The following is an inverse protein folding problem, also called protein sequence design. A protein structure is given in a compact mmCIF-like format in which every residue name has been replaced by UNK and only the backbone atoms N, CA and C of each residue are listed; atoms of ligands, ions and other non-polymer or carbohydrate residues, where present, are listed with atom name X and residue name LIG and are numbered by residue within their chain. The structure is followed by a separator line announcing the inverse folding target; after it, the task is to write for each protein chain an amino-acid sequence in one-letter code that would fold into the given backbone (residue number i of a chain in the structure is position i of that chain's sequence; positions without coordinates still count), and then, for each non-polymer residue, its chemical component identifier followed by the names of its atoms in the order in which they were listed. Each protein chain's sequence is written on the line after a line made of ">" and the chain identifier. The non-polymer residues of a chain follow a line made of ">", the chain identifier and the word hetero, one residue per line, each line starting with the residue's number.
data_IF_029998782870
#
_entry.id   IF_029998782870
#
_cell.length_a   1.000
_cell.length_b   1.000
_cell.length_c   1.000
_cell.angle_alpha   90.00
_cell.angle_beta   90.00
_cell.angle_gamma   90.00
#
_symmetry.space_group_name_H-M   'P 1'
#
loop_
_entity.id
_entity.type
_entity.pdbx_description
1 polymer ?
#
# COMPACT_ATOMS: atom_id res chain seq x y z
N UNK A 1 -29.47 1.30 18.72
CA UNK A 1 -28.05 1.65 17.94
C UNK A 1 -28.47 2.27 16.80
N UNK A 2 -28.74 1.95 15.63
CA UNK A 2 -28.21 2.75 14.52
C UNK A 2 -30.08 2.80 13.84
N UNK A 3 -30.83 1.64 14.42
CA UNK A 3 -32.21 2.02 14.03
C UNK A 3 -32.93 3.58 14.96
N UNK A 4 -32.25 3.62 15.83
CA UNK A 4 -32.81 4.92 16.63
C UNK A 4 -31.98 5.79 16.54
N UNK A 5 -31.12 6.19 15.67
CA UNK A 5 -30.21 7.12 14.71
C UNK A 5 -30.76 7.72 13.85
N UNK A 6 -31.27 6.95 13.23
CA UNK A 6 -31.98 6.93 11.93
C UNK A 6 -33.40 7.48 12.03
N UNK A 7 -34.36 6.64 12.71
CA UNK A 7 -35.58 7.09 13.27
C UNK A 7 -35.14 8.76 13.57
N UNK A 8 -34.33 8.62 14.62
CA UNK A 8 -34.28 10.61 14.93
C UNK A 8 -34.20 11.26 13.57
N UNK A 9 -33.18 10.87 12.98
CA UNK A 9 -32.95 12.00 11.76
C UNK A 9 -34.08 11.94 10.86
N UNK A 10 -34.72 11.22 10.64
CA UNK A 10 -35.80 10.36 9.91
C UNK A 10 -37.10 12.27 10.44
N UNK A 11 -37.11 11.83 11.34
CA UNK A 11 -38.27 12.67 12.64
C UNK A 11 -37.87 13.91 12.41
N UNK A 12 -36.58 14.49 12.31
CA UNK A 12 -36.09 16.15 12.04
C UNK A 12 -36.52 16.67 10.77
N UNK A 13 -35.94 15.53 9.55
CA UNK A 13 -36.30 15.73 8.63
C UNK A 13 -37.88 15.96 8.18
N UNK A 14 -38.65 15.45 8.33
CA UNK A 14 -40.36 15.25 8.19
C UNK A 14 -40.61 16.87 8.45
N UNK A 15 -40.19 17.43 10.33
CA UNK A 15 -40.42 18.68 10.62
C UNK A 15 -39.86 19.53 10.09
N UNK A 16 -38.57 19.86 9.81
CA UNK A 16 -37.72 20.78 8.90
C UNK A 16 -37.90 20.98 7.10
N UNK A 17 -38.38 19.63 7.10
CA UNK A 17 -37.26 19.45 5.40
C UNK A 17 -36.24 19.41 5.07
N UNK A 18 -35.75 19.52 3.85
CA UNK A 18 -34.37 19.49 3.40
C UNK A 18 -33.62 18.39 3.00
N UNK A 19 -32.10 18.23 2.40
CA UNK A 19 -31.32 17.25 2.68
C UNK A 19 -30.39 16.85 3.82
N UNK A 20 -30.16 15.99 4.60
CA UNK A 20 -29.50 15.46 5.57
C UNK A 20 -28.04 14.86 4.74
N UNK A 21 -27.32 15.77 5.48
CA UNK A 21 -25.89 15.64 5.92
C UNK A 21 -25.29 14.94 7.19
N UNK A 22 -24.68 13.96 6.88
CA UNK A 22 -23.77 12.92 8.28
C UNK A 22 -22.15 13.72 8.12
N UNK A 23 -22.22 14.31 9.45
CA UNK A 23 -20.23 14.29 9.69
C UNK A 23 -19.99 13.47 10.60
N UNK A 24 -18.65 12.42 10.16
CA UNK A 24 -18.40 12.00 11.60
C UNK A 24 -16.56 11.48 11.22
N UNK A 25 -16.80 11.34 12.48
CA UNK A 25 -15.13 11.10 12.78
C UNK A 25 -14.48 9.85 12.52
N UNK A 26 -13.46 9.62 11.92
CA UNK A 26 -13.17 7.59 11.42
C UNK A 26 -13.37 7.32 10.75
N UNK A 27 -14.05 7.84 9.55
CA UNK A 27 -14.45 7.18 8.12
C UNK A 27 -13.55 5.81 7.68
N UNK A 28 -14.34 4.76 7.47
CA UNK A 28 -13.82 3.50 7.54
C UNK A 28 -12.97 3.04 8.76
N UNK A 29 -13.30 3.53 9.19
CA UNK A 29 -12.44 2.53 10.93
C UNK A 29 -13.68 1.99 11.81
N UNK A 30 -13.87 2.28 12.74
CA UNK A 30 -14.58 1.98 13.95
C UNK A 30 -16.32 1.94 13.63
N UNK A 31 -16.69 3.06 12.71
CA UNK A 31 -17.89 3.45 12.33
C UNK A 31 -18.51 2.92 11.26
N UNK A 32 -17.50 1.67 10.62
CA UNK A 32 -17.98 1.34 8.88
C UNK A 32 -19.17 1.06 8.50
N UNK A 33 -19.84 0.48 9.86
CA UNK A 33 -21.21 -0.23 9.41
C UNK A 33 -22.11 1.02 9.49
N UNK A 34 -22.21 2.44 10.10
CA UNK A 34 -22.87 3.26 9.62
C UNK A 34 -22.62 4.08 8.64
N UNK A 35 -21.08 4.24 8.51
CA UNK A 35 -20.92 4.75 7.00
C UNK A 35 -21.67 4.21 6.22
N UNK A 36 -21.84 2.46 5.58
CA UNK A 36 -22.50 1.89 4.96
C UNK A 36 -23.91 2.56 4.82
N UNK A 37 -25.01 2.81 5.69
CA UNK A 37 -26.19 2.76 6.31
C UNK A 37 -26.20 4.11 5.87
N UNK A 38 -25.24 4.91 6.21
CA UNK A 38 -25.77 6.34 5.75
C UNK A 38 -25.73 6.35 4.17
N UNK A 39 -24.52 5.91 3.82
CA UNK A 39 -24.55 5.74 2.20
C UNK A 39 -26.47 5.12 1.28
N UNK A 40 -26.69 4.21 1.82
CA UNK A 40 -27.60 3.07 1.44
C UNK A 40 -28.75 3.76 1.36
N UNK A 41 -28.94 4.85 2.77
CA UNK A 41 -29.98 6.00 2.39
C UNK A 41 -29.88 6.85 2.01
N UNK A 42 -29.37 7.43 0.92
CA UNK A 42 -29.05 8.72 0.06
C UNK A 42 -28.43 9.69 1.07
N UNK A 43 -27.97 9.38 2.10
CA UNK A 43 -27.42 10.21 2.76
C UNK A 43 -26.16 10.97 2.10
N UNK A 44 -26.05 12.32 2.90
CA UNK A 44 -24.65 13.16 2.14
C UNK A 44 -23.86 12.34 3.65
N UNK A 45 -22.40 11.99 3.10
CA UNK A 45 -21.79 11.45 4.36
C UNK A 45 -20.06 12.48 4.17
N UNK A 46 -19.96 12.81 5.21
CA UNK A 46 -19.02 13.79 5.57
C UNK A 46 -17.63 12.88 6.19
N UNK A 47 -16.62 13.38 6.13
CA UNK A 47 -15.36 12.51 6.47
C UNK A 47 -15.29 14.06 7.52
N UNK A 48 -14.73 14.05 8.81
CA UNK A 48 -14.04 15.11 9.57
C UNK A 48 -12.53 14.97 9.94
N UNK A 49 -11.76 15.55 9.21
CA UNK A 49 -10.48 15.40 9.46
C UNK A 49 -9.90 15.52 10.89
N UNK A 50 -9.93 14.41 11.90
CA UNK A 50 -9.11 14.88 12.48
C UNK A 50 -8.34 15.78 13.40
N UNK A 51 -6.98 15.97 12.75
CA UNK A 51 -6.16 16.35 12.94
C UNK A 51 -5.79 17.97 12.74
N UNK A 52 -7.38 18.38 11.48
CA UNK A 52 -7.68 19.52 11.39
C UNK A 52 -8.82 20.38 12.36
N UNK A 53 -9.40 19.11 12.75
CA UNK A 53 -10.82 19.25 13.63
C UNK A 53 -9.97 19.88 15.08
N UNK A 54 -8.78 19.10 15.25
CA UNK A 54 -8.04 19.31 16.87
C UNK A 54 -7.35 21.20 16.95
N UNK A 55 -6.51 21.35 15.44
CA UNK A 55 -6.15 22.83 15.40
C UNK A 55 -7.48 23.31 15.48
N UNK A 56 -8.43 23.28 14.70
CA UNK A 56 -9.78 23.66 15.01
C UNK A 56 -10.45 24.31 16.42
N UNK A 57 -10.17 23.53 17.35
CA UNK A 57 -10.54 23.48 18.98
C UNK A 57 -9.66 24.41 19.39
N UNK A 58 -8.43 24.43 18.78
CA UNK A 58 -7.31 25.63 19.79
C UNK A 58 -7.29 26.95 19.37
N UNK A 59 -7.97 26.96 18.72
CA UNK A 59 -8.78 28.60 18.30
C UNK A 59 -9.78 29.19 19.73
N UNK A 60 -10.17 28.23 20.60
CA UNK A 60 -11.55 27.83 21.37
C UNK A 60 -10.85 27.96 22.70
N UNK A 61 -11.13 28.95 23.50
CA UNK A 61 -10.81 28.25 25.30
C UNK A 61 -10.72 27.05 25.57
N UNK A 62 -9.74 26.57 26.60
CA UNK A 62 -9.86 25.12 26.45
C UNK A 62 -11.45 24.71 27.76
N UNK A 63 -12.50 24.07 26.66
CA UNK A 63 -13.14 23.72 27.13
C UNK A 63 -13.27 22.03 27.64
N UNK A 64 -13.96 21.55 28.72
CA UNK A 64 -14.00 19.80 28.96
C UNK A 64 -14.09 19.33 27.50
N UNK A 65 -13.14 17.89 27.83
CA UNK A 65 -13.54 17.25 26.09
C UNK A 65 -14.90 16.24 26.65
N UNK A 66 -15.37 16.30 25.76
CA UNK A 66 -16.97 15.73 25.93
C UNK A 66 -17.06 15.33 24.43
N UNK A 67 -17.66 13.86 23.90
CA UNK A 67 -18.32 13.84 22.80
C UNK A 67 -19.31 15.01 22.47
N UNK A 68 -20.06 15.29 23.40
CA UNK A 68 -21.09 17.02 22.82
C UNK A 68 -20.71 17.70 22.53
N UNK A 69 -19.63 18.01 22.98
CA UNK A 69 -18.85 19.38 22.53
C UNK A 69 -18.09 19.05 21.44
N UNK A 70 -17.28 18.05 21.32
CA UNK A 70 -16.99 17.16 20.39
C UNK A 70 -17.94 17.31 18.76
N UNK A 71 -19.32 16.79 19.33
CA UNK A 71 -20.17 17.14 18.11
C UNK A 71 -20.72 18.40 17.76
N UNK A 72 -20.68 19.15 18.37
CA UNK A 72 -20.99 20.51 18.54
C UNK A 72 -19.91 21.22 17.64
N UNK A 73 -18.83 21.25 17.81
CA UNK A 73 -17.77 21.80 17.24
C UNK A 73 -18.09 21.21 15.73
N UNK A 74 -18.14 20.00 15.37
CA UNK A 74 -18.24 19.94 14.30
C UNK A 74 -19.51 20.39 13.72
N UNK A 75 -21.06 20.44 14.32
CA UNK A 75 -21.66 20.97 13.26
C UNK A 75 -21.25 22.57 13.19
N UNK A 76 -20.36 23.41 14.65
CA UNK A 76 -20.38 24.69 13.85
C UNK A 76 -19.11 24.84 12.70
N UNK A 77 -18.47 23.91 12.48
CA UNK A 77 -17.32 23.71 11.46
C UNK A 77 -18.30 23.70 10.21
N UNK A 78 -19.30 22.32 10.43
CA UNK A 78 -20.03 22.64 8.74
C UNK A 78 -20.76 23.89 8.49
N UNK A 79 -21.22 24.71 9.75
CA UNK A 79 -22.03 25.63 9.40
C UNK A 79 -20.68 27.14 8.67
N UNK A 80 -19.77 26.76 8.95
CA UNK A 80 -18.56 27.59 8.71
C UNK A 80 -17.76 27.70 7.68
N UNK A 81 -18.46 26.15 7.39
CA UNK A 81 -17.70 25.39 5.77
C UNK A 81 -18.44 26.43 4.66
N UNK A 82 -19.62 26.92 5.20
CA UNK A 82 -20.71 27.91 4.26
C UNK A 82 -20.49 29.23 3.85
N UNK A 83 -19.50 29.78 4.63
CA UNK A 83 -19.21 31.27 5.10
C UNK A 83 -17.68 31.17 4.78
N UNK A 84 -16.86 29.84 5.57
CA UNK A 84 -15.03 30.20 5.16
C UNK A 84 -15.07 28.59 4.08
N UNK A 85 -14.88 29.23 2.42
CA UNK A 85 -13.97 28.33 1.73
C UNK A 85 -12.57 27.48 2.52
N UNK A 86 -12.41 27.82 3.64
CA UNK A 86 -11.18 27.23 4.32
C UNK A 86 -11.53 25.87 4.84
N UNK A 87 -12.47 26.90 5.70
CA UNK A 87 -13.42 25.62 6.88
C UNK A 87 -13.84 24.20 6.15
N UNK A 88 -14.26 24.14 4.77
CA UNK A 88 -14.60 23.42 3.46
C UNK A 88 -13.61 22.16 3.51
N UNK A 89 -12.50 22.63 3.48
CA UNK A 89 -10.81 21.54 3.78
C UNK A 89 -11.15 20.25 5.04
N UNK A 90 -11.80 20.75 5.82
CA UNK A 90 -12.08 19.95 6.97
C UNK A 90 -13.19 18.68 6.73
N UNK A 91 -14.04 19.06 6.03
CA UNK A 91 -14.98 18.23 5.82
C UNK A 91 -15.03 17.92 4.92
N UNK A 92 -14.43 16.49 4.70
CA UNK A 92 -14.39 16.12 3.14
C UNK A 92 -15.37 14.78 2.63
N UNK A 93 -16.08 15.08 1.78
CA UNK A 93 -17.12 14.40 0.79
C UNK A 93 -16.12 12.99 1.12
N UNK A 94 -17.43 11.82 1.56
CA UNK A 94 -17.14 10.84 0.88
C UNK A 94 -18.21 10.33 -0.18
N UNK A 95 -16.59 9.61 -1.07
CA UNK A 95 -17.93 9.45 -2.24
C UNK A 95 -18.14 7.73 -2.39
N UNK A 96 -18.73 7.10 -3.10
CA UNK A 96 -19.28 6.43 -2.81
C UNK A 96 -17.70 5.54 -4.07
N UNK A 97 -17.91 4.01 -3.43
CA UNK A 97 -16.28 3.43 -3.84
C UNK A 97 -16.63 1.94 -4.09
N UNK A 98 -17.07 2.00 -5.67
CA UNK A 98 -16.83 0.46 -6.03
C UNK A 98 -16.69 -0.56 -5.22
N UNK A 99 -17.38 -1.51 -5.18
CA UNK A 99 -17.49 -2.59 -3.91
C UNK A 99 -16.31 -3.29 -4.21
N UNK A 100 -15.78 -3.80 -5.90
CA UNK A 100 -14.46 -4.12 -6.21
C UNK A 100 -13.47 -3.55 -5.75
N UNK A 101 -13.45 -2.09 -6.28
CA UNK A 101 -12.11 -1.50 -5.73
C UNK A 101 -11.91 -1.38 -3.87
N UNK A 102 -12.75 -1.18 -3.24
CA UNK A 102 -12.71 -1.25 -1.79
C UNK A 102 -12.15 -2.74 -1.00
N UNK A 103 -12.70 -3.79 -2.03
CA UNK A 103 -11.79 -5.67 -2.06
C UNK A 103 -10.24 -5.36 -2.08
N UNK A 104 -10.07 -4.80 -3.29
CA UNK A 104 -8.69 -4.79 -3.84
C UNK A 104 -7.87 -3.84 -2.78
N UNK A 105 -8.41 -3.01 -2.77
CA UNK A 105 -7.65 -2.53 -1.29
C UNK A 105 -7.39 -3.15 -0.03
N UNK A 106 -8.23 -3.88 0.44
CA UNK A 106 -8.34 -4.47 1.32
C UNK A 106 -7.27 -5.84 1.18
N UNK A 107 -7.14 -6.40 -0.28
CA UNK A 107 -5.96 -7.64 -0.48
C UNK A 107 -5.01 -7.00 -0.80
N UNK A 108 -4.98 -5.91 -1.34
CA UNK A 108 -3.47 -5.12 -1.66
C UNK A 108 -2.66 -4.78 -0.07
N UNK A 109 -3.23 -4.26 0.73
CA UNK A 109 -3.10 -4.13 2.03
C UNK A 109 -2.63 -4.82 2.95
N UNK A 110 -3.61 -6.06 2.55
CA UNK A 110 -3.06 -7.48 3.57
C UNK A 110 -2.10 -8.12 3.07
N UNK A 111 -1.86 -7.81 1.19
CA UNK A 111 -0.44 -8.53 0.43
C UNK A 111 0.60 -7.82 1.04
N UNK A 112 0.63 -6.43 1.37
CA UNK A 112 1.41 -5.52 1.57
C UNK A 112 2.26 -6.33 2.62
N UNK A 113 1.28 -6.03 3.94
CA UNK A 113 1.65 -6.68 5.25
C UNK A 113 2.08 -7.97 5.08
N UNK A 114 1.99 -8.76 4.59
CA UNK A 114 2.61 -10.30 4.43
C UNK A 114 3.94 -10.33 3.89
N UNK A 115 3.94 -9.39 2.84
CA UNK A 115 5.60 -9.40 2.06
C UNK A 115 6.27 -8.44 2.96
N UNK A 116 5.72 -7.84 3.92
CA UNK A 116 6.84 -6.84 5.18
C UNK A 116 7.11 -7.66 5.80
N UNK A 117 6.09 -8.62 6.58
CA UNK A 117 6.44 -9.72 7.15
C UNK A 117 7.35 -10.89 6.81
N UNK A 118 7.19 -11.14 5.58
CA UNK A 118 8.20 -12.02 5.05
C UNK A 118 9.77 -11.37 4.68
N UNK A 119 9.51 -10.18 4.57
CA UNK A 119 11.08 -9.46 4.35
C UNK A 119 11.43 -9.52 6.12
N UNK A 120 10.60 -9.18 7.02
CA UNK A 120 11.70 -9.64 8.59
C UNK A 120 11.73 -10.51 8.53
N UNK A 121 10.85 -11.58 8.45
CA UNK A 121 11.12 -12.90 8.81
C UNK A 121 12.84 -13.31 7.62
N UNK A 122 12.83 -12.65 6.11
CA UNK A 122 14.30 -13.36 6.00
C UNK A 122 15.17 -12.46 6.38
N UNK A 123 15.22 -11.53 7.16
CA UNK A 123 16.63 -10.85 7.25
C UNK A 123 16.56 -11.59 8.82
N UNK A 124 16.19 -12.09 9.78
CA UNK A 124 16.15 -12.45 10.66
C UNK A 124 16.64 -14.04 10.55
N UNK A 125 16.11 -14.61 9.69
CA UNK A 125 16.89 -15.91 9.03
C UNK A 125 18.24 -15.99 8.72
N UNK A 126 18.69 -14.99 7.82
CA UNK A 126 20.10 -14.65 7.01
C UNK A 126 20.67 -14.10 8.68
N UNK A 127 20.79 -13.37 9.27
CA UNK A 127 20.73 -13.19 10.57
C UNK A 127 21.75 -14.38 11.64
N UNK A 128 20.78 -15.21 11.32
CA UNK A 128 21.02 -16.64 12.26
C UNK A 128 21.55 -17.42 11.69
N UNK A 129 21.24 -17.32 10.45
CA UNK A 129 21.96 -18.51 9.48
C UNK A 129 23.60 -18.06 9.55
N UNK A 130 24.10 -16.59 9.58
CA UNK A 130 25.52 -16.17 9.52
C UNK A 130 25.93 -16.34 10.84
N UNK A 131 25.39 -15.93 12.06
CA UNK A 131 25.69 -16.67 13.59
C UNK A 131 26.12 -18.01 12.91
N UNK A 132 25.21 -19.37 12.96
CA UNK A 132 25.18 -21.11 13.40
C UNK A 132 26.12 -21.34 12.41
N UNK A 133 25.63 -21.06 11.08
CA UNK A 133 26.56 -22.08 9.96
C UNK A 133 26.49 -20.86 9.01
N UNK A 134 27.72 -20.19 9.00
CA UNK A 134 27.73 -18.49 8.11
C UNK A 134 27.91 -19.66 6.45
N UNK A 135 28.71 -20.41 6.07
CA UNK A 135 28.83 -20.97 4.76
C UNK A 135 27.82 -21.53 4.25
N UNK A 136 26.74 -21.70 5.14
CA UNK A 136 24.87 -21.99 4.02
C UNK A 136 24.56 -21.11 3.47
N UNK A 137 25.06 -20.16 3.72
CA UNK A 137 24.07 -18.77 2.59
C UNK A 137 25.14 -18.47 1.37
N UNK A 138 26.41 -19.14 1.54
CA UNK A 138 26.92 -18.72 0.11
C UNK A 138 26.77 -19.80 -0.94
N UNK A 139 26.08 -21.35 -0.55
CA UNK A 139 25.67 -21.92 -1.65
C UNK A 139 24.62 -21.20 -2.22
N UNK A 140 23.12 -20.24 -1.71
CA UNK A 140 22.40 -20.29 -2.28
C UNK A 140 22.53 -18.28 -3.33
N UNK A 141 23.27 -18.11 -2.72
CA UNK A 141 23.64 -16.28 -3.34
C UNK A 141 22.18 -15.45 -2.78
N UNK A 142 21.12 -16.14 -2.65
CA UNK A 142 19.85 -15.24 -1.87
C UNK A 142 19.03 -16.24 -0.88
N UNK A 143 18.96 -15.85 0.17
CA UNK A 143 18.52 -16.52 0.87
C UNK A 143 16.87 -17.30 0.73
N UNK A 144 15.90 -15.89 -0.46
CA UNK A 144 14.57 -16.18 -0.32
C UNK A 144 14.04 -17.04 -1.53
N UNK A 145 15.69 -17.86 -2.07
CA UNK A 145 15.82 -19.24 -2.96
C UNK A 145 14.62 -19.98 -2.75
N UNK A 146 13.64 -20.75 -3.57
CA UNK A 146 12.58 -21.63 -3.28
C UNK A 146 12.96 -22.95 -2.74
N UNK A 147 14.20 -23.46 -3.33
CA UNK A 147 15.02 -24.46 -3.28
C UNK A 147 15.93 -24.40 -2.23
N UNK A 148 16.70 -23.43 -1.52
CA UNK A 148 17.04 -22.97 -0.14
C UNK A 148 16.29 -23.18 0.95
N UNK A 149 14.88 -22.87 0.50
CA UNK A 149 13.85 -22.76 1.96
C UNK A 149 13.44 -24.04 2.26
N UNK A 150 13.16 -24.89 1.32
CA UNK A 150 12.74 -26.41 0.73
C UNK A 150 13.83 -27.12 1.34
N UNK A 151 15.25 -26.96 1.07
CA UNK A 151 16.46 -27.74 1.65
C UNK A 151 16.46 -27.06 3.48
N UNK A 152 16.02 -26.38 3.93
CA UNK A 152 16.30 -25.71 5.45
C UNK A 152 14.89 -26.37 5.88
N UNK A 153 14.19 -26.60 5.58
CA UNK A 153 12.84 -27.03 5.81
C UNK A 153 12.46 -28.64 6.13
N UNK A 154 13.20 -29.47 5.16
CA UNK A 154 13.09 -30.65 5.03
C UNK A 154 13.76 -31.40 6.50
N UNK A 155 14.35 -30.67 7.43
CA UNK A 155 14.48 -31.57 8.76
C UNK A 155 14.27 -30.95 10.06
N UNK A 156 13.98 -31.57 10.52
CA UNK A 156 13.55 -30.86 11.84
C UNK A 156 15.38 -30.61 12.76
N UNK A 157 16.15 -31.10 12.73
CA UNK A 157 17.60 -30.80 13.01
C UNK A 157 18.51 -29.78 12.58
N UNK A 158 18.92 -28.69 12.37
CA UNK A 158 19.45 -27.85 11.25
C UNK A 158 20.96 -28.71 10.95
N UNK A 159 21.69 -29.59 12.08
CA UNK A 159 22.98 -30.59 11.58
C UNK A 159 22.35 -31.50 10.76
N UNK A 160 20.94 -31.99 11.06
CA UNK A 160 21.03 -33.12 9.57
C UNK A 160 21.01 -32.29 8.08
N UNK A 161 21.08 -31.25 7.89
CA UNK A 161 21.47 -30.65 6.66
C UNK A 161 22.74 -31.44 6.23
N UNK A 162 23.88 -31.57 6.72
CA UNK A 162 24.95 -31.62 6.93
C UNK A 162 25.19 -33.32 6.28
N UNK A 163 24.50 -34.04 6.95
CA UNK A 163 24.26 -35.26 6.51
C UNK A 163 23.51 -36.20 5.61
N UNK A 164 22.75 -35.48 4.86
CA UNK A 164 21.47 -35.81 3.96
C UNK A 164 22.11 -36.75 2.48
N UNK A 165 21.88 -37.55 2.29
CA UNK A 165 22.50 -38.21 1.13
C UNK A 165 21.89 -37.82 -0.16
N UNK A 166 22.73 -37.73 -1.28
CA UNK A 166 22.24 -36.88 -2.69
C UNK A 166 21.07 -37.59 -3.24
N UNK A 167 20.53 -38.79 -2.80
CA UNK A 167 18.99 -39.25 -3.32
C UNK A 167 17.51 -38.59 -2.34
N UNK A 168 18.13 -38.18 -1.11
CA UNK A 168 17.16 -37.14 -0.04
C UNK A 168 17.31 -35.75 -0.94
N UNK A 169 18.82 -35.27 -1.27
CA UNK A 169 18.93 -33.87 -1.75
C UNK A 169 17.64 -33.67 -2.69
N UNK A 170 17.76 -34.90 -4.06
CA UNK A 170 16.69 -34.41 -5.58
C UNK A 170 15.58 -34.88 -5.47
N UNK A 171 15.14 -35.46 -3.53
CA UNK A 171 13.41 -35.31 -3.69
C UNK A 171 13.00 -33.82 -3.08
N UNK A 172 13.85 -33.29 -2.79
CA UNK A 172 14.11 -31.72 -2.34
C UNK A 172 13.25 -31.09 -3.91
N UNK A 173 12.14 -30.07 -3.21
CA UNK A 173 11.20 -29.71 -4.11
C UNK A 173 12.23 -28.47 -4.87
N UNK A 174 12.64 -28.11 -6.16
CA UNK A 174 13.15 -27.32 -6.67
C UNK A 174 14.83 -27.47 -6.46
N UNK A 175 15.06 -28.37 -6.00
CA UNK A 175 16.80 -28.95 -5.87
C UNK A 175 17.41 -30.28 -7.22
N UNK A 176 17.88 -29.88 -7.89
CA UNK A 176 18.52 -30.31 -9.10
C UNK A 176 19.66 -30.78 -9.02
N UNK A 177 20.64 -31.26 -9.42
CA UNK A 177 21.72 -31.74 -10.00
C UNK A 177 22.77 -31.03 -9.56
N UNK A 178 22.74 -29.59 -10.09
CA UNK A 178 23.62 -28.34 -9.94
C UNK A 178 23.56 -28.12 -7.90
N UNK A 179 22.54 -27.80 -8.01
CA UNK A 179 22.44 -27.43 -6.12
C UNK A 179 22.65 -28.66 -5.71
N UNK A 180 22.16 -30.16 -5.75
CA UNK A 180 22.50 -30.78 -4.96
C UNK A 180 24.45 -31.55 -4.80
N UNK A 181 24.78 -30.92 -5.95
CA UNK A 181 26.61 -30.93 -5.91
C UNK A 181 27.04 -29.54 -5.19
N UNK A 182 26.26 -28.51 -5.17
CA UNK A 182 26.46 -27.40 -4.43
C UNK A 182 26.76 -27.78 -2.64
N UNK A 183 25.38 -28.04 -2.25
CA UNK A 183 25.25 -28.51 -0.96
C UNK A 183 26.04 -29.89 -0.70
N UNK A 184 26.62 -30.79 -1.58
CA UNK A 184 27.44 -31.97 -0.90
C UNK A 184 29.00 -31.06 -0.82
N UNK A 185 29.52 -30.32 -1.89
CA UNK A 185 30.18 -29.46 -1.43
C UNK A 185 30.92 -28.57 -0.08
N UNK A 186 29.24 -28.18 0.60
CA UNK A 186 28.99 -27.42 1.74
C UNK A 186 29.34 -28.51 2.73
N UNK A 187 28.29 -29.68 2.69
CA UNK A 187 28.36 -30.61 3.90
C UNK A 187 29.72 -31.13 4.00
N UNK A 188 30.73 -31.18 2.94
CA UNK A 188 32.09 -31.55 3.89
C UNK A 188 33.31 -30.64 3.73
N UNK A 189 32.68 -29.23 4.62
CA UNK A 189 33.73 -28.53 4.98
C UNK A 189 32.79 -27.60 6.03
N UNK A 190 31.51 -27.99 6.24
CA UNK A 190 30.61 -27.51 7.07
C UNK A 190 30.74 -27.55 8.82
N UNK A 191 31.09 -26.05 9.43
CA UNK A 191 31.01 -25.95 10.66
C UNK A 191 29.73 -25.30 11.68
N UNK A 192 29.14 -26.15 12.17
CA UNK A 192 28.24 -25.43 13.37
C UNK A 192 28.62 -24.54 14.70
N UNK A 193 28.21 -23.78 14.92
CA UNK A 193 28.17 -23.17 16.06
C UNK A 193 27.69 -23.97 17.25
N UNK A 194 27.89 -24.17 18.56
CA UNK A 194 27.67 -24.64 19.91
C UNK A 194 25.68 -24.30 19.92
N UNK A 195 25.86 -22.75 19.76
CA UNK A 195 24.10 -22.13 19.33
C UNK A 195 23.32 -22.88 18.26
N UNK A 196 23.57 -23.56 17.57
CA UNK A 196 22.93 -24.45 16.58
C UNK A 196 21.67 -25.25 17.61
N UNK A 197 22.00 -25.71 18.95
CA UNK A 197 20.95 -26.31 19.64
C UNK A 197 20.20 -25.47 19.92
N UNK A 198 20.13 -24.09 19.97
CA UNK A 198 18.80 -23.22 20.48
C UNK A 198 18.38 -22.47 19.73
N UNK A 199 19.59 -21.64 18.61
CA UNK A 199 18.88 -21.07 17.16
C UNK A 199 18.47 -21.71 15.85
N UNK A 200 19.02 -23.31 16.03
CA UNK A 200 18.59 -24.27 15.21
C UNK A 200 17.35 -24.42 14.98
N UNK A 201 16.64 -24.18 15.39
CA UNK A 201 14.94 -24.09 16.09
C UNK A 201 14.47 -23.37 15.59
N UNK A 202 14.96 -22.11 15.69
CA UNK A 202 14.71 -20.70 15.23
C UNK A 202 14.30 -20.65 13.91
N UNK A 203 15.47 -21.01 13.59
CA UNK A 203 16.21 -21.15 11.86
C UNK A 203 15.11 -22.06 10.96
N UNK A 204 14.73 -23.20 11.63
CA UNK A 204 13.79 -23.85 10.91
C UNK A 204 12.64 -23.34 10.29
N UNK A 205 11.73 -22.82 11.48
CA UNK A 205 10.55 -22.37 12.30
C UNK A 205 10.57 -21.11 11.15
N UNK A 206 11.70 -20.35 11.04
CA UNK A 206 11.82 -18.87 9.80
C UNK A 206 11.87 -19.50 8.53
N UNK A 207 12.00 -20.46 8.26
CA UNK A 207 12.31 -20.73 6.94
C UNK A 207 10.82 -21.44 6.37
N UNK A 208 10.31 -22.15 7.15
CA UNK A 208 8.92 -22.56 6.92
C UNK A 208 7.99 -21.41 6.93
N UNK A 209 7.97 -19.98 7.94
CA UNK A 209 7.23 -19.12 7.73
C UNK A 209 7.21 -18.36 6.44
N UNK A 210 8.32 -18.08 6.02
CA UNK A 210 8.77 -17.38 4.52
C UNK A 210 7.95 -18.48 3.57
N UNK A 211 7.86 -19.80 3.44
CA UNK A 211 7.38 -20.51 2.86
C UNK A 211 5.91 -19.93 2.72
N UNK A 212 5.40 -20.47 3.97
CA UNK A 212 3.94 -19.94 4.11
C UNK A 212 3.41 -18.55 3.74
N UNK A 213 4.25 -17.64 4.20
CA UNK A 213 3.67 -16.63 3.72
C UNK A 213 4.25 -15.95 1.98
N UNK A 214 4.91 -16.94 1.76
CA UNK A 214 4.91 -16.73 0.19
C UNK A 214 3.52 -17.61 -0.49
N UNK A 215 3.14 -18.73 -0.33
CA UNK A 215 2.26 -18.99 -0.57
C UNK A 215 0.66 -18.08 -0.01
N UNK A 216 0.74 -17.82 0.82
CA UNK A 216 0.02 -16.46 1.18
C UNK A 216 -0.76 -15.45 0.03
N UNK A 217 0.85 -14.98 -0.04
CA UNK A 217 1.09 -13.84 -0.91
C UNK A 217 0.60 -14.19 -2.15
N UNK A 218 1.36 -15.09 -2.54
CA UNK A 218 0.62 -15.79 -4.15
C UNK A 218 -1.32 -16.02 -4.19
N UNK A 219 -1.85 -16.08 -3.01
CA UNK A 219 -3.09 -16.66 -2.89
C UNK A 219 -3.92 -15.41 -2.90
N UNK A 220 -3.37 -13.74 -2.61
CA UNK A 220 -3.68 -12.61 -2.63
C UNK A 220 -3.55 -12.22 -4.18
N UNK A 221 -2.66 -12.57 -4.97
CA UNK A 221 -2.11 -12.46 -6.05
C UNK A 221 -3.43 -12.91 -6.94
N UNK A 222 -3.66 -14.00 -6.34
CA UNK A 222 -4.78 -14.77 -7.86
C UNK A 222 -5.86 -14.14 -7.24
N UNK A 223 -6.40 -13.89 -6.09
CA UNK A 223 -7.56 -13.11 -6.12
C UNK A 223 -8.11 -11.81 -6.41
N UNK A 224 -6.33 -11.19 -6.27
CA UNK A 224 -6.97 -9.41 -6.57
C UNK A 224 -6.48 -9.76 -8.45
N UNK A 225 -6.24 -10.50 -9.21
CA UNK A 225 -6.51 -11.11 -10.72
C UNK A 225 -7.98 -11.27 -11.04
N UNK A 226 -8.67 -11.68 -10.04
CA UNK A 226 -10.04 -12.11 -10.77
C UNK A 226 -10.58 -10.79 -10.23
N UNK A 227 -10.30 -10.08 -9.16
CA UNK A 227 -11.11 -8.76 -9.41
C UNK A 227 -10.86 -7.67 -10.10
N UNK A 228 -9.32 -7.86 -10.76
CA UNK A 228 -8.93 -6.68 -11.16
C UNK A 228 -9.72 -6.65 -12.53
N UNK A 229 -10.12 -7.84 -13.78
CA UNK A 229 -11.32 -7.82 -14.12
C UNK A 229 -12.84 -6.91 -14.20
N UNK A 230 -12.77 -6.78 -12.75
CA UNK A 230 -14.12 -6.00 -12.26
C UNK A 230 -14.04 -4.72 -12.30
N UNK A 231 -12.75 -4.44 -12.18
CA UNK A 231 -12.33 -3.33 -11.76
C UNK A 231 -11.90 -1.83 -12.69
N UNK A 232 -12.48 -1.41 -13.57
CA UNK A 232 -12.55 -0.97 -14.54
C UNK A 232 -11.08 0.46 -14.53
N UNK A 233 -11.08 0.80 -13.34
CA UNK A 233 -9.81 1.59 -12.61
C UNK A 233 -8.78 0.47 -12.73
N UNK A 234 -8.38 -0.32 -12.92
CA UNK A 234 -7.43 -1.22 -12.53
C UNK A 234 -6.93 -2.11 -13.62
N UNK A 235 -7.96 -2.25 -14.76
CA UNK A 235 -7.89 -2.41 -16.00
C UNK A 235 -7.34 -1.28 -16.85
N UNK A 236 -7.52 0.19 -16.63
CA UNK A 236 -6.94 1.01 -17.55
C UNK A 236 -5.79 1.41 -16.71
N UNK A 237 -5.58 1.33 -15.51
CA UNK A 237 -3.87 1.50 -15.29
C UNK A 237 -3.08 0.51 -15.78
N UNK A 238 -3.37 -0.98 -15.68
CA UNK A 238 -2.83 -2.30 -16.41
C UNK A 238 -2.24 -2.03 -17.78
N UNK A 239 -3.33 -1.08 -18.16
CA UNK A 239 -2.55 -1.00 -19.80
C UNK A 239 -1.65 0.02 -19.52
N UNK A 240 -0.90 0.37 -18.92
CA UNK A 240 -0.06 1.30 -18.90
C UNK A 240 1.07 0.60 -18.66
N UNK A 241 2.03 0.58 -19.73
CA UNK A 241 3.63 -0.52 -20.13
C UNK A 241 4.42 -0.08 -18.54
N UNK A 242 4.80 -1.62 -17.44
CA UNK A 242 5.31 -1.43 -16.71
C UNK A 242 4.18 -1.33 -15.47
N UNK A 243 2.64 -1.48 -15.35
CA UNK A 243 2.19 -1.08 -14.37
C UNK A 243 1.02 -2.55 -14.28
N UNK A 244 1.79 -3.51 -13.82
CA UNK A 244 1.68 -4.96 -14.05
C UNK A 244 0.17 -5.14 -12.72
N UNK A 245 -0.20 -6.47 -12.59
CA UNK A 245 -1.22 -6.78 -11.31
C UNK A 245 -1.61 -6.14 -10.11
N UNK A 246 -0.23 -6.14 -9.48
CA UNK A 246 -0.29 -5.28 -8.04
C UNK A 246 -0.22 -3.81 -8.39
N UNK A 247 0.21 -3.32 -8.93
CA UNK A 247 0.76 -1.78 -8.83
C UNK A 247 -1.03 -1.69 -9.25
N UNK A 248 -1.57 -2.28 -10.64
CA UNK A 248 -3.16 -1.64 -11.25
C UNK A 248 -3.86 -1.82 -9.73
N UNK A 249 -4.07 -3.25 -9.32
CA UNK A 249 -5.06 -3.23 -7.96
C UNK A 249 -4.96 -2.33 -7.30
N UNK A 250 -3.57 -2.43 -6.35
CA UNK A 250 -3.28 -1.09 -5.00
C UNK A 250 -3.70 -0.01 -5.82
N UNK A 251 -3.29 0.59 -6.84
CA UNK A 251 -3.80 1.83 -7.22
C UNK A 251 -5.23 1.61 -7.08
N UNK A 252 -5.83 1.19 -8.21
CA UNK A 252 -7.61 0.92 -8.22
C UNK A 252 -7.95 0.78 -6.51
N UNK A 253 -7.40 0.34 -5.90
CA UNK A 253 -8.39 0.09 -4.70
C UNK A 253 -7.78 1.28 -3.94
N UNK A 254 -6.56 2.08 -3.98
CA UNK A 254 -6.41 3.43 -2.90
C UNK A 254 -6.61 4.82 -3.87
N UNK A 255 -7.27 4.50 -4.87
CA UNK A 255 -7.88 5.85 -5.60
C UNK A 255 -9.17 5.27 -5.27
N UNK A 256 -9.89 4.48 -5.47
CA UNK A 256 -11.61 3.97 -5.28
C UNK A 256 -12.13 4.23 -6.56
N UNK A 257 -12.43 5.92 -6.48
CA UNK A 257 -13.31 6.51 -7.41
C UNK A 257 -12.68 8.08 -7.45
N UNK A 258 -12.70 7.82 -9.04
CA UNK A 258 -11.65 8.97 -9.78
C UNK A 258 -12.38 10.40 -8.87
N UNK A 259 -13.78 10.53 -8.96
CA UNK A 259 -14.45 11.74 -9.12
C UNK A 259 -14.13 12.55 -7.25
N UNK A 260 -13.29 11.91 -6.94
CA UNK A 260 -12.80 12.26 -5.37
C UNK A 260 -11.75 13.03 -5.69
N UNK A 261 -11.62 13.26 -6.70
CA UNK A 261 -10.07 14.26 -7.44
C UNK A 261 -10.90 14.96 -8.46
N UNK A 262 -11.01 16.40 -7.90
CA UNK A 262 -11.94 17.23 -8.80
C UNK A 262 -10.63 18.05 -10.19
N UNK A 263 -9.37 17.64 -9.78
CA UNK A 263 -8.44 18.06 -10.69
C UNK A 263 -7.38 17.11 -10.91
N UNK A 264 -6.32 17.14 -12.03
CA UNK A 264 -5.04 15.89 -11.81
C UNK A 264 -4.31 16.17 -10.75
N UNK A 265 -3.68 17.63 -10.04
CA UNK A 265 -2.61 17.85 -9.11
C UNK A 265 -3.40 17.21 -7.60
N UNK A 266 -4.42 17.03 -7.53
CA UNK A 266 -5.26 16.60 -6.37
C UNK A 266 -4.81 15.18 -6.34
N UNK A 267 -4.82 14.45 -7.71
CA UNK A 267 -4.88 12.61 -7.65
C UNK A 267 -2.84 12.77 -7.61
N UNK A 268 -2.34 13.64 -7.94
CA UNK A 268 -0.93 13.91 -8.10
C UNK A 268 -0.66 13.98 -6.26
N UNK A 269 -1.15 15.03 -5.72
CA UNK A 269 -0.52 15.48 -4.79
C UNK A 269 -0.92 13.63 -3.47
N UNK A 270 -2.41 12.96 -3.64
CA UNK A 270 -2.67 11.85 -3.41
C UNK A 270 -1.61 11.14 -3.15
N UNK A 271 -1.06 10.78 -4.38
CA UNK A 271 -0.13 9.91 -4.73
C UNK A 271 1.27 9.85 -4.99
N UNK A 272 1.23 11.04 -4.10
CA UNK A 272 2.99 11.68 -3.76
C UNK A 272 3.76 11.94 -4.45
N UNK A 273 3.25 12.22 -5.83
CA UNK A 273 3.99 12.71 -7.14
C UNK A 273 4.04 14.30 -7.32
N UNK A 274 3.90 14.88 -6.61
CA UNK A 274 3.67 16.68 -6.82
C UNK A 274 4.62 16.84 -5.28
N UNK A 275 5.14 18.13 -5.49
CA UNK A 275 5.73 18.82 -4.37
C UNK A 275 4.58 19.68 -3.89
N UNK A 276 4.97 20.93 -2.73
CA UNK A 276 4.33 21.76 -2.70
C UNK A 276 5.16 22.71 -2.31
N UNK A 277 4.92 23.98 -2.86
CA UNK A 277 5.56 25.62 -2.68
C UNK A 277 6.17 25.57 -1.49
N UNK A 278 7.40 26.16 -0.86
CA UNK A 278 7.89 26.19 -0.06
C UNK A 278 8.48 27.91 0.01
N UNK A 279 8.00 28.81 -0.52
CA UNK A 279 8.51 30.00 -0.52
C UNK A 279 8.28 31.20 0.22
N UNK A 280 8.74 32.22 1.09
CA UNK A 280 9.01 33.55 1.07
C UNK A 280 10.21 34.10 1.22
N UNK A 281 9.17 35.10 0.99
CA UNK A 281 9.37 36.29 0.49
C UNK A 281 10.73 36.31 -0.76
N UNK A 282 12.14 36.15 -1.21
CA UNK A 282 13.13 36.15 -1.82
C UNK A 282 13.45 34.30 -2.22
N UNK A 283 13.43 33.74 -0.85
CA UNK A 283 13.61 32.62 -0.74
C UNK A 283 12.41 31.23 -1.61
N UNK A 284 12.77 31.14 -3.35
CA UNK A 284 11.76 30.10 -3.66
C UNK A 284 12.40 28.19 -3.13
N UNK A 285 11.28 27.79 -2.66
CA UNK A 285 11.63 26.64 -2.43
C UNK A 285 10.25 25.79 -2.75
N UNK A 286 10.56 24.43 -1.90
CA UNK A 286 9.78 23.26 -2.74
C UNK A 286 9.62 22.42 -1.55
N UNK A 287 8.84 21.85 -0.78
CA UNK A 287 8.32 20.51 0.57
C UNK A 287 8.07 19.82 0.30
N UNK A 288 8.24 18.54 0.46
CA UNK A 288 7.37 17.13 0.40
C UNK A 288 6.00 17.45 1.63
N UNK A 289 4.77 17.30 0.48
CA UNK A 289 3.18 16.98 1.52
C UNK A 289 3.78 16.01 2.37
N UNK A 290 3.09 15.79 3.32
CA UNK A 290 3.17 15.43 4.44
C UNK A 290 1.96 14.15 4.90
N UNK A 291 0.88 14.77 3.60
CA UNK A 291 -0.38 13.94 3.66
C UNK A 291 -0.54 13.19 2.28
N UNK A 292 0.34 12.30 1.94
CA UNK A 292 -0.01 11.42 1.04
C UNK A 292 -0.57 10.14 1.29
N UNK A 293 -0.49 9.44 0.88
CA UNK A 293 -1.10 7.88 0.60
C UNK A 293 -0.04 7.32 0.44
N UNK A 294 0.39 6.56 0.97
CA UNK A 294 2.14 6.23 1.48
C UNK A 294 1.99 4.55 0.41
N UNK A 295 0.95 3.94 0.21
CA UNK A 295 1.00 2.74 -0.43
C UNK A 295 0.43 3.12 -1.71
N UNK A 296 -0.42 4.08 -1.90
CA UNK A 296 -0.52 3.97 -3.37
C UNK A 296 0.85 5.41 -3.94
N UNK A 297 1.79 5.88 -3.04
CA UNK A 297 3.47 6.00 -3.32
C UNK A 297 3.78 5.34 -3.91
N UNK A 298 3.74 4.57 -3.02
CA UNK A 298 4.88 3.23 -3.58
C UNK A 298 4.43 1.97 -5.00
N UNK A 299 3.54 2.28 -4.76
CA UNK A 299 2.77 1.59 -6.03
C UNK A 299 3.12 2.36 -7.56
N UNK A 300 2.64 3.60 -7.39
CA UNK A 300 3.33 4.61 -8.48
C UNK A 300 4.90 4.45 -8.56
N UNK A 301 6.04 4.66 -7.53
CA UNK A 301 7.37 4.41 -7.74
C UNK A 301 7.62 3.41 -8.98
N UNK A 302 7.21 2.60 -7.62
CA UNK A 302 7.01 0.87 -8.85
C UNK A 302 7.01 1.11 -9.91
N UNK A 303 5.83 1.23 -10.30
CA UNK A 303 5.09 1.17 -11.52
C UNK A 303 6.04 2.44 -12.44
N UNK A 304 6.12 3.44 -12.03
CA UNK A 304 7.09 4.57 -12.98
C UNK A 304 8.34 3.82 -13.49
N UNK A 305 9.01 3.44 -12.46
CA UNK A 305 10.48 2.43 -12.43
C UNK A 305 10.57 1.64 -13.68
N UNK A 306 9.60 0.49 -13.90
CA UNK A 306 8.93 -0.19 -14.68
C UNK A 306 8.84 0.58 -15.79
N UNK A 307 7.63 1.37 -16.02
CA UNK A 307 7.22 2.32 -17.23
C UNK A 307 8.51 2.94 -18.16
N UNK A 308 9.30 3.09 -17.78
CA UNK A 308 10.80 4.06 -17.69
C UNK A 308 11.23 3.07 -18.35
N UNK A 309 11.70 1.63 -18.21
CA UNK A 309 12.21 0.82 -18.80
C UNK A 309 11.75 -0.11 -19.77
N UNK A 310 10.60 0.52 -20.41
CA UNK A 310 9.53 -0.16 -21.83
C UNK A 310 9.11 1.02 -22.03
N UNK A 311 9.00 2.07 -22.15
CA UNK A 311 9.22 3.23 -22.77
C UNK A 311 10.23 4.57 -23.13
N UNK A 312 10.47 4.27 -24.29
CA UNK A 312 12.21 5.18 -24.78
C UNK A 312 11.27 6.20 -24.32
N UNK A 313 10.88 7.30 -24.53
CA UNK A 313 10.39 8.75 -24.07
C UNK A 313 10.47 8.53 -22.56
N UNK A 314 9.88 7.85 -22.04
CA UNK A 314 10.17 8.26 -20.18
C UNK A 314 11.97 7.59 -19.94
N UNK A 315 11.96 6.47 -20.68
CA UNK A 315 13.60 6.91 -20.00
C UNK A 315 14.14 8.05 -20.30
N UNK A 316 14.00 8.85 -21.61
CA UNK A 316 15.14 9.83 -21.88
C UNK A 316 14.70 10.98 -20.90
N UNK A 317 13.38 11.07 -20.48
CA UNK A 317 13.02 11.98 -19.62
C UNK A 317 13.71 12.16 -18.60
N UNK A 318 13.89 10.59 -17.54
CA UNK A 318 14.22 10.02 -16.75
C UNK A 318 15.96 10.47 -16.46
N UNK A 319 16.64 10.19 -17.68
CA UNK A 319 17.49 10.86 -18.00
C UNK A 319 18.31 11.78 -17.96
N UNK A 320 17.49 12.57 -18.24
CA UNK A 320 17.67 13.87 -18.61
C UNK A 320 17.25 15.06 -17.14
N UNK A 321 16.39 14.05 -16.23
CA UNK A 321 16.34 14.64 -14.74
C UNK A 321 17.62 14.01 -14.08
N UNK A 322 18.13 12.63 -14.02
CA UNK A 322 19.33 12.58 -13.35
C UNK A 322 20.73 13.56 -14.12
N UNK A 323 20.59 13.71 -14.91
CA UNK A 323 21.60 14.89 -15.55
C UNK A 323 21.61 16.09 -14.77
N UNK A 324 20.34 16.62 -14.62
CA UNK A 324 19.66 18.30 -13.92
C UNK A 324 20.26 17.78 -12.67
N UNK A 325 20.93 16.42 -11.88
CA UNK A 325 21.38 16.32 -10.31
C UNK A 325 20.63 15.97 -9.64
N UNK A 326 19.10 15.45 -9.93
CA UNK A 326 18.18 14.79 -9.38
C UNK A 326 18.22 13.45 -9.15
N UNK A 327 18.77 12.91 -7.61
CA UNK A 327 18.68 11.30 -6.89
C UNK A 327 17.54 10.45 -8.02
N UNK A 328 17.77 9.36 -8.01
CA UNK A 328 17.07 8.53 -8.74
C UNK A 328 15.16 8.51 -8.24
N UNK A 329 15.43 8.79 -6.57
CA UNK A 329 13.79 9.01 -6.22
C UNK A 329 12.58 10.07 -6.79
N UNK A 330 14.02 11.38 -7.17
CA UNK A 330 13.41 12.36 -7.57
C UNK A 330 13.02 12.37 -9.14
N UNK A 331 13.76 11.69 -9.93
CA UNK A 331 13.56 11.82 -11.12
C UNK A 331 11.98 11.12 -11.36
N UNK A 332 12.24 9.62 -10.79
CA UNK A 332 11.34 8.58 -10.51
C UNK A 332 9.87 9.63 -10.13
N UNK A 333 9.72 10.77 -9.07
CA UNK A 333 8.93 11.54 -8.80
C UNK A 333 8.36 12.52 -10.03
N UNK A 334 9.64 13.14 -10.44
CA UNK A 334 9.31 13.82 -11.72
C UNK A 334 8.10 12.96 -13.13
N UNK A 335 9.07 11.86 -13.39
CA UNK A 335 8.09 11.08 -14.57
C UNK A 335 6.95 10.90 -14.16
N UNK A 336 6.58 10.37 -12.98
CA UNK A 336 5.07 10.28 -11.97
C UNK A 336 4.21 11.55 -12.29
N UNK A 337 5.20 12.48 -11.98
CA UNK A 337 3.92 13.86 -12.00
C UNK A 337 3.13 13.92 -12.94
N UNK A 338 3.82 13.66 -14.24
CA UNK A 338 3.68 13.29 -16.10
C UNK A 338 2.30 12.09 -16.35
N UNK A 339 2.74 11.00 -15.73
CA UNK A 339 1.92 9.65 -15.46
C UNK A 339 0.70 9.82 -14.66
N UNK A 340 0.66 10.93 -13.60
CA UNK A 340 -0.62 11.07 -13.16
C UNK A 340 -1.42 11.94 -13.95
N UNK A 341 -0.79 12.90 -14.52
CA UNK A 341 -1.91 13.38 -15.77
C UNK A 341 -2.31 12.50 -16.52
N UNK A 342 -1.43 11.65 -17.38
CA UNK A 342 -1.76 10.71 -17.83
C UNK A 342 -2.87 9.97 -17.56
N UNK A 343 -2.74 9.37 -16.17
CA UNK A 343 -3.52 8.08 -15.21
C UNK A 343 -4.94 9.21 -15.38
N UNK A 344 -4.84 10.37 -14.58
CA UNK A 344 -6.11 11.45 -14.02
C UNK A 344 -7.15 11.36 -15.53
N UNK A 345 -6.59 11.67 -16.92
CA UNK A 345 -7.31 11.97 -18.03
C UNK A 345 -7.79 10.33 -18.39
N UNK A 346 -7.03 9.18 -18.94
CA UNK A 346 -7.24 8.00 -18.76
C UNK A 346 -8.69 7.37 -17.92
N UNK A 347 -8.48 7.86 -16.87
CA UNK A 347 -9.66 7.13 -16.12
C UNK A 347 -10.86 8.24 -16.21
N UNK A 348 -10.97 9.64 -16.31
CA UNK A 348 -12.28 10.56 -16.48
C UNK A 348 -12.56 9.82 -17.84
N UNK A 349 -12.04 9.94 -18.60
CA UNK A 349 -12.30 9.71 -19.77
C UNK A 349 -12.90 7.84 -20.76
N UNK A 350 -12.49 7.58 -19.56
CA UNK A 350 -12.30 5.54 -19.34
C UNK A 350 -12.20 5.21 -20.65
N UNK A 351 -10.32 5.20 -20.88
CA UNK A 351 -9.85 5.29 -22.16
C UNK A 351 -8.50 4.42 -21.25
N UNK A 352 -8.12 3.35 -22.03
CA UNK A 352 -6.64 2.77 -22.14
C UNK A 352 -6.02 3.41 -22.45
N UNK A 353 -4.48 3.27 -21.73
CA UNK A 353 -3.03 4.19 -22.45
C UNK A 353 -3.26 3.85 -23.96
N UNK A 354 -2.86 5.34 -24.53
CA UNK A 354 -2.59 5.38 -26.01
C UNK A 354 -0.83 5.65 -26.13
N UNK A 355 -0.15 4.53 -26.29
CA UNK A 355 1.34 4.37 -27.07
C UNK A 355 1.23 5.80 -28.32
N UNK A 356 2.13 6.63 -28.10
CA UNK A 356 2.60 7.49 -29.10
C UNK A 356 3.62 6.97 -29.54
N UNK A 357 3.93 6.24 -30.84
CA UNK A 357 4.92 6.08 -31.32
C UNK A 357 5.65 6.99 -31.92
#
# INVERSE_FOLDING_TARGET
>A
GFNRFFHHIESIRSRHGGSVSVAMEGFNGFARPLDRLVQERGYRLLNINNLKLARFKEIFPAAAKTDRIDARKGLELMQLGDVLPVARKVLQPVFTIPRVNDQLKRLTRRRRTLVEERGRVLSRLQTDLQAVCPGLLDITGRAENLWFLNFISCVDDLRKLARLRQSTLLKIPAVGLCYAARIQAWQRVTIFSHEADWVGPMILEDAQRILELGQAVKALDLQCATLMTQSNIAQRIDSIPGFALVCSSELAGEIGAVDRFGREASLALYLGMATLDNSSGTKKGSKSPRHVNRRAKMAMMTGVDKHRKQVAESQRYYEKKRLEGKSHNQAIRALGRHLCRVIFNMLRNNRDYDRRD
#
